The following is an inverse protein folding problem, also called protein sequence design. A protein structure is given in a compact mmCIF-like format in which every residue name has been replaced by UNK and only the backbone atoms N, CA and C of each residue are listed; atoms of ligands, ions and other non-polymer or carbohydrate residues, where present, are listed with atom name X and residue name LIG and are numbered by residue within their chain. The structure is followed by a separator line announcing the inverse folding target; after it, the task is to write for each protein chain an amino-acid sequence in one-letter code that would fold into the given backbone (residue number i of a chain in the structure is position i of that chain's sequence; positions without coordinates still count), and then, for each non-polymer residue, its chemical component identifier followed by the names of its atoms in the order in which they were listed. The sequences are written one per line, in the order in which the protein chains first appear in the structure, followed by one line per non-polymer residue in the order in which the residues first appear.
data_IF_890413666731
#
_entry.id   IF_890413666731
#
_cell.length_a   1.000
_cell.length_b   1.000
_cell.length_c   1.000
_cell.angle_alpha   90.00
_cell.angle_beta   90.00
_cell.angle_gamma   90.00
#
_symmetry.space_group_name_H-M   'P 1'
#
loop_
_entity.id
_entity.type
_entity.pdbx_description
1 polymer ?
#
# COMPACT_ATOMS: atom_id res chain seq x y z
N UNK A 1 -3.31 2.90 10.94
CA UNK A 1 -4.11 3.76 11.94
C UNK A 1 -5.57 3.05 11.90
N UNK A 2 -6.34 3.58 12.88
CA UNK A 2 -7.80 3.44 12.92
C UNK A 2 -8.72 4.31 12.41
N UNK A 3 -9.70 4.38 12.05
CA UNK A 3 -11.00 5.58 11.43
C UNK A 3 -12.17 5.21 11.62
N UNK A 4 -13.34 6.02 11.95
CA UNK A 4 -14.60 5.49 11.93
C UNK A 4 -15.19 6.21 10.21
N UNK A 5 -16.27 4.85 9.65
CA UNK A 5 -17.23 5.23 8.69
C UNK A 5 -17.48 6.31 8.49
N UNK A 6 -17.35 7.38 7.30
CA UNK A 6 -18.59 8.82 7.25
C UNK A 6 -19.57 8.31 6.79
N UNK A 7 -20.61 8.82 7.04
CA UNK A 7 -22.33 8.19 7.51
C UNK A 7 -22.76 8.49 5.77
N UNK A 8 -23.85 8.28 5.84
CA UNK A 8 -24.41 8.09 4.48
C UNK A 8 -24.34 6.87 3.71
N UNK A 9 -24.44 6.95 2.39
CA UNK A 9 -24.42 6.29 1.15
C UNK A 9 -23.36 6.15 0.01
N UNK A 10 -23.10 7.23 -0.11
CA UNK A 10 -22.34 7.92 -0.93
C UNK A 10 -20.70 7.52 -1.17
N UNK A 11 -19.81 7.04 -2.04
CA UNK A 11 -18.51 6.25 -2.46
C UNK A 11 -17.79 7.14 -1.54
N UNK A 12 -17.47 6.33 -0.64
CA UNK A 12 -15.80 6.54 0.29
C UNK A 12 -14.36 6.55 -0.47
N UNK A 13 -13.35 7.65 -0.37
CA UNK A 13 -12.33 7.55 -0.51
C UNK A 13 -11.35 7.92 -0.04
N UNK A 14 -10.17 7.19 -0.18
CA UNK A 14 -9.00 7.92 0.54
C UNK A 14 -7.90 9.09 0.00
N UNK A 15 -8.10 9.97 0.45
CA UNK A 15 -7.09 11.22 -0.12
C UNK A 15 -5.14 10.61 0.29
N UNK A 16 -4.91 9.85 -0.99
CA UNK A 16 -3.58 9.76 -0.62
C UNK A 16 -2.27 10.75 -1.01
N UNK A 17 -2.77 11.92 -1.70
CA UNK A 17 -2.07 13.50 -2.47
C UNK A 17 -1.06 13.64 -1.35
N UNK A 18 -0.81 13.38 -0.31
CA UNK A 18 0.23 13.90 0.57
C UNK A 18 1.47 12.57 0.79
N UNK A 19 0.68 11.07 0.35
CA UNK A 19 1.98 9.93 0.48
C UNK A 19 2.68 10.20 -1.22
N UNK A 20 3.75 9.19 -0.90
CA UNK A 20 4.69 9.31 -2.34
C UNK A 20 4.49 7.96 -3.36
N UNK A 21 5.04 6.87 -3.05
CA UNK A 21 4.53 5.76 -3.43
C UNK A 21 4.07 4.64 -2.75
N UNK A 22 3.31 3.60 -2.83
CA UNK A 22 3.62 2.06 -2.25
C UNK A 22 1.98 1.38 -2.16
N UNK A 23 1.59 1.38 -1.56
CA UNK A 23 0.05 0.11 -0.84
C UNK A 23 -0.57 0.22 0.16
N UNK A 24 -1.70 0.46 0.10
CA UNK A 24 -2.54 0.54 0.89
C UNK A 24 -3.30 -0.68 1.63
N UNK A 25 -3.98 -0.93 2.61
CA UNK A 25 -5.39 -1.70 3.47
C UNK A 25 -6.13 -1.23 4.05
N UNK A 26 -6.88 -1.39 3.86
CA UNK A 26 -8.39 -1.29 4.98
C UNK A 26 -9.53 -2.59 5.38
N UNK A 27 -9.10 -3.03 6.58
CA UNK A 27 -9.58 -4.00 7.02
C UNK A 27 -9.34 -5.21 6.34
N UNK A 28 -7.59 -5.46 5.95
CA UNK A 28 -7.23 -6.05 5.26
C UNK A 28 -7.21 -6.48 4.01
N UNK A 29 -8.61 -5.95 3.82
CA UNK A 29 -8.71 -5.64 2.02
C UNK A 29 -7.36 -4.67 1.38
N UNK A 30 -7.05 -4.98 0.49
CA UNK A 30 -6.06 -4.19 -0.45
C UNK A 30 -6.44 -3.28 -1.27
N UNK A 31 -6.28 -2.42 -1.27
CA UNK A 31 -6.83 -1.10 -1.86
C UNK A 31 -6.61 -0.68 -3.45
N UNK A 32 -5.04 -1.09 -3.23
CA UNK A 32 -4.21 -0.81 -4.80
C UNK A 32 -2.75 0.06 -4.36
N UNK A 33 -2.15 -0.24 -5.30
CA UNK A 33 -0.83 0.65 -5.35
C UNK A 33 -1.69 2.47 -5.58
N UNK A 34 -0.57 3.11 -4.80
CA UNK A 34 -0.89 4.47 -4.77
C UNK A 34 0.56 5.15 -5.52
N UNK A 35 0.30 6.10 -6.10
CA UNK A 35 1.97 6.97 -6.70
C UNK A 35 1.62 8.62 -7.05
N UNK A 36 1.53 9.45 -6.23
CA UNK A 36 1.53 11.02 -7.00
C UNK A 36 2.64 11.07 -7.28
N UNK A 37 2.57 10.84 -8.67
CA UNK A 37 3.41 10.87 -10.00
C UNK A 37 2.66 11.90 -10.95
N UNK A 38 3.30 13.17 -11.10
CA UNK A 38 2.85 14.59 -11.76
C UNK A 38 2.10 14.17 -13.25
N UNK A 39 2.17 14.25 -13.66
CA UNK A 39 1.24 13.86 -15.39
C UNK A 39 2.17 15.32 -16.11
N UNK A 40 2.67 14.98 -17.10
CA UNK A 40 2.82 16.35 -18.34
C UNK A 40 2.18 17.07 -18.29
N UNK A 41 2.48 18.83 -18.08
CA UNK A 41 2.01 19.39 -18.32
C UNK A 41 1.38 20.02 -19.37
N UNK A 42 1.89 19.53 -20.54
CA UNK A 42 1.28 19.73 -22.10
C UNK A 42 0.41 18.28 -22.50
N UNK A 43 -0.53 18.81 -23.69
CA UNK A 43 -1.08 17.94 -24.39
C UNK A 43 -2.53 17.96 -23.74
N UNK A 44 -3.36 18.47 -22.24
CA UNK A 44 -4.14 18.62 -22.38
C UNK A 44 -5.05 19.56 -23.03
N UNK A 45 -6.15 19.58 -23.85
CA UNK A 45 -6.58 20.42 -24.72
C UNK A 45 -7.60 21.33 -23.77
N UNK A 46 -7.67 22.65 -23.88
CA UNK A 46 -8.35 23.48 -23.06
C UNK A 46 -9.92 23.58 -23.39
N UNK A 47 -10.27 22.53 -24.61
CA UNK A 47 -11.68 22.28 -24.94
C UNK A 47 -11.76 20.70 -25.94
N UNK A 48 -12.65 20.18 -25.13
CA UNK A 48 -12.51 18.86 -26.32
C UNK A 48 -14.20 19.01 -26.76
N UNK A 49 -14.07 18.74 -28.12
CA UNK A 49 -14.86 18.57 -29.18
C UNK A 49 -15.10 17.18 -29.58
N UNK A 50 -16.92 16.92 -28.98
CA UNK A 50 -17.14 15.59 -29.29
C UNK A 50 -16.95 15.15 -30.66
N UNK A 51 -16.98 16.04 -32.05
CA UNK A 51 -17.09 15.49 -33.08
C UNK A 51 -16.06 15.46 -33.67
N UNK A 52 -15.72 14.57 -34.89
CA UNK A 52 -14.77 13.99 -35.35
C UNK A 52 -13.81 12.95 -34.92
N UNK A 53 -13.30 12.10 -35.12
CA UNK A 53 -12.51 11.06 -34.96
C UNK A 53 -12.05 10.68 -33.54
N UNK A 54 -12.07 9.82 -32.78
CA UNK A 54 -11.52 10.02 -31.38
C UNK A 54 -10.07 9.58 -31.55
N UNK A 55 -9.16 9.75 -30.55
CA UNK A 55 -8.02 9.39 -29.98
C UNK A 55 -8.05 9.73 -28.50
N UNK A 56 -6.59 8.58 -27.93
CA UNK A 56 -6.86 8.85 -26.38
C UNK A 56 -6.17 10.22 -25.66
N UNK A 57 -5.44 11.03 -27.18
CA UNK A 57 -4.95 12.19 -26.88
C UNK A 57 -6.00 13.67 -26.99
N UNK A 58 -7.13 13.19 -27.34
CA UNK A 58 -8.36 14.12 -27.45
C UNK A 58 -8.51 15.06 -26.67
N UNK A 59 -9.19 14.51 -25.80
CA UNK A 59 -9.13 14.78 -24.15
C UNK A 59 -9.42 14.19 -23.27
N UNK A 60 -7.79 14.62 -23.01
CA UNK A 60 -6.89 14.49 -22.45
C UNK A 60 -7.18 15.64 -21.28
N UNK A 61 -7.35 15.63 -19.92
CA UNK A 61 -7.42 16.55 -18.38
C UNK A 61 -6.18 16.33 -17.50
N UNK A 62 -6.69 17.17 -16.90
CA UNK A 62 -5.79 16.58 -15.28
C UNK A 62 -3.93 16.99 -15.71
N UNK A 63 -3.40 17.79 -16.56
CA UNK A 63 -2.39 17.82 -16.97
C UNK A 63 -1.44 18.85 -15.68
N UNK A 64 -0.38 18.84 -15.46
CA UNK A 64 0.54 19.07 -14.31
C UNK A 64 -0.03 19.11 -12.93
N UNK A 65 -1.08 17.89 -12.98
CA UNK A 65 -1.65 17.70 -11.56
C UNK A 65 -0.91 15.73 -11.50
N UNK A 66 -0.81 15.63 -9.77
CA UNK A 66 -0.72 14.02 -9.55
C UNK A 66 -1.82 13.07 -10.64
N UNK A 67 -1.50 12.38 -11.11
CA UNK A 67 -2.24 11.20 -12.20
C UNK A 67 -3.52 10.48 -11.14
N UNK A 68 -2.99 10.33 -9.92
CA UNK A 68 -3.98 9.99 -8.89
C UNK A 68 -3.84 10.45 -7.16
N UNK A 69 -4.68 11.10 -6.74
CA UNK A 69 -4.54 10.95 -5.53
C UNK A 69 -6.02 10.62 -4.71
N UNK A 70 -7.01 10.39 -4.85
CA UNK A 70 -8.32 9.47 -4.30
C UNK A 70 -8.31 8.51 -5.16
N UNK A 71 -8.45 7.20 -3.92
CA UNK A 71 -8.20 5.77 -4.08
C UNK A 71 -9.81 5.15 -3.35
N UNK A 72 -10.31 4.94 -4.52
CA UNK A 72 -11.89 3.94 -3.52
C UNK A 72 -11.65 3.17 -2.83
N UNK A 73 -12.98 3.08 -1.83
CA UNK A 73 -13.14 2.34 -1.13
C UNK A 73 -14.65 1.31 -1.01
N UNK A 74 -14.83 0.10 -1.21
CA UNK A 74 -16.17 -0.02 -1.18
C UNK A 74 -16.92 0.18 -0.18
N UNK A 75 -17.68 0.29 0.05
CA UNK A 75 -18.55 0.65 1.57
C UNK A 75 -18.77 -0.72 2.40
N UNK A 76 -18.76 -1.66 1.41
CA UNK A 76 -18.83 -3.28 2.30
C UNK A 76 -17.51 -3.34 2.60
N UNK A 77 -16.28 -2.79 2.45
CA UNK A 77 -15.24 -3.20 3.55
C UNK A 77 -15.32 -2.05 4.49
N UNK A 78 -15.99 -1.39 5.21
CA UNK A 78 -15.94 -0.73 6.48
C UNK A 78 -16.86 -1.01 7.52
N UNK A 79 -16.79 -1.00 8.37
CA UNK A 79 -17.54 -1.06 9.73
C UNK A 79 -17.73 0.62 10.29
N UNK A 80 -18.73 0.46 10.78
CA UNK A 80 -19.53 1.93 11.02
C UNK A 80 -18.22 2.64 12.01
N UNK A 81 -17.13 1.89 12.81
CA UNK A 81 -16.12 2.45 13.29
C UNK A 81 -14.87 1.69 13.53
N UNK A 82 -14.01 2.06 14.06
CA UNK A 82 -12.53 1.29 14.18
C UNK A 82 -11.62 0.84 12.91
N UNK A 83 -11.82 0.91 11.77
CA UNK A 83 -11.53 0.25 10.65
C UNK A 83 -9.58 1.10 11.12
N UNK A 84 -9.29 -0.22 10.64
CA UNK A 84 -7.66 -0.22 10.43
C UNK A 84 -7.58 0.03 8.87
N UNK A 85 -6.60 1.43 8.59
CA UNK A 85 -6.29 1.98 7.79
C UNK A 85 -4.24 1.43 7.77
N UNK A 86 -3.75 0.49 6.97
CA UNK A 86 -2.54 0.06 6.96
C UNK A 86 -1.69 0.81 5.74
N UNK A 87 -0.60 1.37 5.42
CA UNK A 87 0.17 2.46 4.20
C UNK A 87 1.39 1.76 4.45
N UNK A 88 2.10 1.78 2.76
CA UNK A 88 3.59 1.41 3.08
C UNK A 88 4.28 2.66 3.54
N UNK A 89 4.36 4.09 4.22
CA UNK A 89 5.00 4.96 5.30
C UNK A 89 3.99 5.12 6.33
N UNK A 90 3.50 3.83 6.80
CA UNK A 90 3.76 3.57 8.09
C UNK A 90 4.24 2.33 8.68
N UNK A 91 5.49 3.16 8.41
CA UNK A 91 7.07 1.97 9.31
C UNK A 91 6.35 2.00 11.09
N UNK A 92 7.14 1.23 11.42
CA UNK A 92 6.71 0.99 12.33
C UNK A 92 7.29 2.00 13.34
N UNK A 93 6.55 2.19 14.98
CA UNK A 93 6.73 3.89 15.25
C UNK A 93 8.14 3.41 15.89
N UNK A 94 9.16 4.80 15.08
CA UNK A 94 10.60 4.44 16.05
C UNK A 94 11.04 4.04 17.23
N UNK A 95 9.97 4.67 18.02
CA UNK A 95 10.18 3.54 19.38
C UNK A 95 10.34 2.60 19.38
N UNK A 96 10.32 1.34 19.05
CA UNK A 96 10.85 0.02 18.43
C UNK A 96 12.12 0.19 18.27
N UNK A 97 13.70 1.15 18.00
CA UNK A 97 14.23 0.86 17.85
C UNK A 97 15.01 1.81 18.23
N UNK A 98 14.88 2.19 19.87
CA UNK A 98 15.62 2.82 21.25
C UNK A 98 16.07 1.41 22.03
N UNK A 99 15.82 0.37 21.48
CA UNK A 99 16.49 -0.67 22.19
C UNK A 99 17.92 -1.23 21.87
N UNK A 100 18.41 -0.78 20.34
CA UNK A 100 19.66 -1.13 20.37
C UNK A 100 20.75 0.09 21.33
N UNK A 101 21.04 -0.76 21.88
CA UNK A 101 22.42 0.19 22.76
C UNK A 101 22.91 1.27 22.89
N UNK A 102 22.47 2.15 24.28
CA UNK A 102 22.95 3.16 23.48
C UNK A 102 24.28 3.04 24.43
N UNK A 103 25.19 2.42 23.82
CA UNK A 103 26.71 2.84 24.44
C UNK A 103 27.01 3.76 23.64
N UNK A 104 27.43 4.64 24.22
CA UNK A 104 28.56 6.10 23.86
C UNK A 104 28.12 6.73 23.00
N UNK A 105 27.29 7.58 22.69
CA UNK A 105 26.62 8.25 22.36
C UNK A 105 26.97 8.11 20.42
N UNK A 106 27.84 7.14 20.02
CA UNK A 106 27.50 7.61 18.85
C UNK A 106 26.57 6.69 17.90
N UNK A 107 25.34 6.88 17.15
CA UNK A 107 25.21 5.99 16.37
C UNK A 107 25.81 5.48 15.27
N UNK A 108 26.55 4.36 15.41
CA UNK A 108 26.34 2.90 14.56
C UNK A 108 25.46 2.63 13.95
N UNK A 109 25.03 3.54 12.73
CA UNK A 109 24.00 2.85 11.45
C UNK A 109 24.52 1.80 10.94
N UNK A 110 24.93 0.38 11.28
CA UNK A 110 25.28 -0.52 10.75
C UNK A 110 23.70 -1.03 10.29
N UNK A 111 23.53 -1.12 8.86
CA UNK A 111 22.87 -2.18 8.35
C UNK A 111 21.18 -1.25 8.27
N UNK A 112 20.89 -0.68 7.92
CA UNK A 112 19.22 -0.19 7.10
C UNK A 112 18.46 -1.36 6.75
N UNK A 113 19.39 -2.72 6.78
CA UNK A 113 18.20 -3.84 5.83
C UNK A 113 16.73 -4.09 6.58
N UNK A 114 15.64 -3.54 6.22
CA UNK A 114 14.43 -4.06 6.96
C UNK A 114 14.22 -5.46 7.36
N UNK A 115 14.30 -5.78 8.54
CA UNK A 115 14.15 -7.14 9.08
C UNK A 115 12.80 -7.43 9.80
N UNK A 116 12.73 -8.64 9.14
CA UNK A 116 10.93 -9.19 9.79
C UNK A 116 11.42 -10.26 10.96
N UNK A 117 11.24 -9.91 11.85
CA UNK A 117 11.35 -10.87 13.15
C UNK A 117 9.63 -11.83 13.29
N UNK A 118 9.99 -13.30 13.06
CA UNK A 118 8.74 -13.80 13.35
C UNK A 118 8.73 -14.63 14.71
N UNK A 119 8.13 -14.81 15.45
CA UNK A 119 7.84 -15.21 16.69
C UNK A 119 6.95 -16.19 17.16
N UNK A 120 7.07 -17.29 17.73
CA UNK A 120 5.57 -17.80 18.34
C UNK A 120 5.21 -17.62 19.67
N UNK A 121 4.12 -17.98 19.98
CA UNK A 121 3.85 -17.95 21.80
C UNK A 121 4.97 -19.26 22.13
N UNK A 122 5.09 -19.30 23.67
CA UNK A 122 5.36 -20.31 24.21
C UNK A 122 5.24 -21.72 24.32
N UNK A 123 6.71 -22.20 23.57
CA UNK A 123 6.12 -23.58 23.20
C UNK A 123 5.62 -23.63 21.88
N UNK A 124 5.44 -22.66 21.06
CA UNK A 124 5.37 -23.09 19.56
C UNK A 124 6.77 -22.63 18.83
N UNK A 125 6.36 -23.60 17.28
CA UNK A 125 7.64 -23.42 16.46
C UNK A 125 7.41 -23.19 15.26
N UNK A 126 7.38 -22.07 14.39
CA UNK A 126 7.37 -22.29 13.28
C UNK A 126 7.69 -23.25 12.39
N UNK A 127 6.72 -24.22 12.23
CA UNK A 127 7.72 -25.69 11.21
C UNK A 127 7.40 -25.29 9.71
N UNK A 128 6.90 -24.47 9.29
CA UNK A 128 7.43 -24.23 7.67
C UNK A 128 6.19 -22.87 7.38
N UNK A 129 6.65 -22.39 6.24
CA UNK A 129 5.93 -21.69 5.47
C UNK A 129 5.42 -21.95 4.18
N UNK A 130 4.13 -21.59 4.35
CA UNK A 130 3.36 -22.67 3.35
C UNK A 130 3.08 -21.78 1.92
N UNK A 131 3.23 -20.14 2.56
CA UNK A 131 3.51 -19.30 1.27
C UNK A 131 3.85 -18.21 1.30
N UNK A 132 4.73 -17.33 0.79
CA UNK A 132 4.93 -16.53 0.71
C UNK A 132 5.71 -16.21 -1.00
N UNK A 133 4.39 -14.36 -0.94
CA UNK A 133 4.72 -13.26 -1.85
C UNK A 133 4.63 -11.86 -1.79
N UNK A 134 6.03 -11.27 -2.05
CA UNK A 134 6.00 -10.09 -2.46
C UNK A 134 5.32 -9.90 -4.03
N UNK A 135 4.15 -9.15 -3.88
CA UNK A 135 3.76 -8.39 -4.94
C UNK A 135 2.14 -8.41 -4.50
N UNK A 136 1.26 -8.84 -5.71
CA UNK A 136 -0.39 -9.51 -5.69
C UNK A 136 -0.85 -10.81 -5.47
N UNK A 137 -0.96 -11.21 -4.33
CA UNK A 137 -1.44 -12.56 -4.17
C UNK A 137 -2.84 -12.48 -4.20
N UNK A 138 -3.65 -13.82 -4.53
CA UNK A 138 -4.80 -14.09 -4.63
C UNK A 138 -5.57 -14.93 -3.93
N UNK A 139 -6.60 -14.80 -3.57
CA UNK A 139 -7.04 -16.16 -2.23
C UNK A 139 -7.51 -15.72 -0.80
N UNK A 140 -7.19 -16.80 -0.05
CA UNK A 140 -8.04 -16.56 1.12
C UNK A 140 -6.58 -17.33 2.20
N UNK A 141 -6.68 -17.38 3.42
CA UNK A 141 -5.68 -18.55 4.44
C UNK A 141 -5.82 -19.94 3.84
N UNK A 142 -4.90 -20.07 3.67
CA UNK A 142 -4.52 -21.97 3.57
C UNK A 142 -4.60 -22.42 2.04
N UNK A 143 -5.21 -21.30 1.40
CA UNK A 143 -5.53 -20.95 0.12
C UNK A 143 -5.46 -19.66 -1.45
N UNK A 144 -3.56 -19.55 -0.39
CA UNK A 144 -3.27 -18.37 -1.63
C UNK A 144 -2.71 -18.46 -2.76
N UNK A 145 -2.61 -18.25 -3.78
CA UNK A 145 -2.01 -18.50 -4.80
C UNK A 145 -1.19 -16.93 -5.33
N UNK A 146 -0.17 -17.09 -6.23
CA UNK A 146 1.02 -16.33 -6.77
C UNK A 146 -0.14 -15.39 -7.46
N UNK A 147 0.11 -14.20 -7.93
CA UNK A 147 -0.74 -13.20 -8.63
C UNK A 147 0.59 -12.83 -9.69
N UNK A 148 -0.22 -12.45 -11.11
CA UNK A 148 0.79 -11.68 -12.13
C UNK A 148 2.07 -10.74 -11.73
N UNK A 149 2.12 -10.33 -10.37
CA UNK A 149 3.21 -9.63 -9.85
C UNK A 149 3.79 -10.15 -8.82
N UNK A 150 5.02 -11.00 -8.77
CA UNK A 150 5.27 -11.69 -7.66
C UNK A 150 6.80 -11.59 -7.91
N UNK A 151 7.50 -11.63 -6.18
CA UNK A 151 8.73 -11.75 -6.46
C UNK A 151 9.61 -13.04 -6.60
N UNK A 152 10.44 -14.21 -7.34
CA UNK A 152 10.55 -14.99 -7.27
C UNK A 152 11.18 -15.94 -6.13
N UNK A 153 11.77 -14.91 -5.35
CA UNK A 153 12.68 -15.08 -4.43
C UNK A 153 11.98 -14.99 -2.95
N UNK A 154 10.56 -14.43 -3.28
CA UNK A 154 9.98 -14.12 -1.58
C UNK A 154 10.43 -15.29 -0.67
N UNK A 155 10.15 -16.70 -1.26
CA UNK A 155 9.94 -17.84 -0.45
C UNK A 155 11.25 -17.94 0.30
N UNK A 156 12.32 -17.91 -0.52
CA UNK A 156 13.94 -18.26 -0.42
C UNK A 156 14.24 -17.12 0.72
N UNK A 157 13.70 -15.62 0.96
CA UNK A 157 13.94 -14.82 1.53
C UNK A 157 13.41 -15.25 3.11
N UNK A 158 12.17 -15.62 3.16
CA UNK A 158 11.65 -15.76 4.42
C UNK A 158 12.03 -16.68 4.83
N UNK A 159 12.14 -18.16 4.43
CA UNK A 159 12.63 -19.07 4.94
C UNK A 159 14.00 -19.87 5.58
N UNK A 160 14.39 -18.45 5.65
CA UNK A 160 16.25 -18.52 6.28
C UNK A 160 16.34 -19.00 7.07
#
# INVERSE_FOLDING_TARGET
THFDAPGGTDPVVLNLGSMGKGQAWVNGHHIGRYWTLVSPKDGCQRTCDYRGAYNSAKCTTNCGEPTQIWYHIPRSWLYTSSNLLVSETHYPPLRMWTHSDLINRRMVVNNMTPEMHLQCEDGHTISSIEFASYGTPQGSCQMFSRGNCHAPNSLSVVSQ
#
